data_IF_545283951323
#
_entry.id   IF_545283951323
#
_cell.length_a   1.000
_cell.length_b   1.000
_cell.length_c   1.000
_cell.angle_alpha   90.00
_cell.angle_beta   90.00
_cell.angle_gamma   90.00
#
_symmetry.space_group_name_H-M   'P 1'
#
loop_
_entity.id
_entity.type
_entity.pdbx_description
1 polymer ?
#
# COMPACT_ATOMS: atom_id res chain seq x y z
N UNK A 1 -6.51 17.90 -15.28
CA UNK A 1 -7.75 17.19 -15.04
C UNK A 1 -8.46 18.21 -13.93
N UNK A 2 -9.67 17.42 -13.26
CA UNK A 2 -9.98 17.80 -12.37
C UNK A 2 -9.88 17.94 -11.40
N UNK A 3 -8.90 16.95 -10.96
CA UNK A 3 -8.02 16.32 -9.92
C UNK A 3 -7.20 17.47 -9.49
N UNK A 4 -6.61 18.38 -10.22
CA UNK A 4 -5.05 19.17 -10.30
C UNK A 4 -6.59 20.31 -9.86
N UNK A 5 -7.12 21.06 -9.88
CA UNK A 5 -8.08 21.82 -9.10
C UNK A 5 -8.27 21.77 -8.00
N UNK A 6 -8.82 20.44 -7.38
CA UNK A 6 -9.12 19.76 -6.11
C UNK A 6 -7.85 20.06 -5.35
N UNK A 7 -6.74 19.67 -6.00
CA UNK A 7 -5.06 19.13 -4.95
C UNK A 7 -4.75 20.58 -5.16
N UNK A 8 -5.09 21.61 -5.80
CA UNK A 8 -4.96 23.09 -5.33
C UNK A 8 -5.50 23.65 -4.54
N UNK A 9 -6.45 23.28 -4.26
CA UNK A 9 -7.38 23.72 -3.42
C UNK A 9 -7.11 23.62 -2.08
N UNK A 10 -6.49 22.10 -1.94
CA UNK A 10 -5.99 21.52 -0.41
C UNK A 10 -4.71 21.98 -0.16
N UNK A 11 -4.22 21.97 -1.17
CA UNK A 11 -2.81 22.74 -0.75
C UNK A 11 -2.80 24.62 -0.21
N UNK A 12 -3.69 25.06 -0.86
CA UNK A 12 -3.86 26.13 -0.57
C UNK A 12 -4.39 26.93 0.73
N UNK A 13 -4.53 25.73 1.48
CA UNK A 13 -5.65 25.56 2.54
C UNK A 13 -4.76 25.42 3.47
N UNK A 14 -3.70 23.99 3.39
CA UNK A 14 -2.54 23.83 4.04
C UNK A 14 -2.07 24.55 4.25
N UNK A 15 -1.48 25.68 3.39
CA UNK A 15 -0.59 26.72 3.53
C UNK A 15 -0.88 27.36 4.37
N UNK A 16 -2.27 28.17 4.20
CA UNK A 16 -2.81 28.91 5.56
C UNK A 16 -2.94 28.13 7.10
N UNK A 17 -2.76 26.69 7.62
CA UNK A 17 -2.83 26.32 8.50
C UNK A 17 -1.72 26.49 9.22
N UNK A 18 -1.89 26.91 10.69
CA UNK A 18 -0.47 27.37 11.20
C UNK A 18 0.38 25.95 11.84
N UNK A 19 -0.17 25.15 11.65
CA UNK A 19 0.38 23.61 12.12
C UNK A 19 -0.28 22.52 11.71
N UNK A 20 0.58 21.84 10.64
CA UNK A 20 -0.12 20.40 10.97
C UNK A 20 0.64 19.46 11.59
N UNK A 21 0.52 18.29 12.40
CA UNK A 21 1.61 17.73 13.31
C UNK A 21 0.69 16.20 13.61
N UNK A 22 -0.39 15.54 13.41
CA UNK A 22 -1.26 14.62 13.07
C UNK A 22 -1.77 14.31 12.15
N UNK A 23 -2.10 13.32 11.89
CA UNK A 23 -2.65 12.74 10.28
C UNK A 23 -3.88 12.89 10.43
N UNK A 24 -4.46 13.36 11.49
CA UNK A 24 -6.03 13.38 11.62
C UNK A 24 -5.87 15.37 11.40
N UNK A 25 -5.03 15.97 11.89
CA UNK A 25 -5.17 17.38 11.13
C UNK A 25 -5.47 17.54 9.71
N UNK A 26 -4.65 16.60 9.28
CA UNK A 26 -4.97 16.24 7.87
C UNK A 26 -6.22 15.88 7.16
N UNK A 27 -6.45 15.07 7.71
CA UNK A 27 -8.27 14.34 7.75
C UNK A 27 -9.40 15.88 7.77
N UNK A 28 -8.76 16.67 8.57
CA UNK A 28 -9.55 17.79 8.84
C UNK A 28 -9.83 19.23 7.62
N UNK A 29 -8.61 18.76 7.53
CA UNK A 29 -8.51 20.49 6.34
C UNK A 29 -8.44 19.95 5.38
N UNK A 30 -8.48 18.72 4.67
CA UNK A 30 -8.99 18.18 3.55
C UNK A 30 -10.24 18.38 3.38
N UNK A 31 -10.80 17.78 4.71
CA UNK A 31 -12.72 17.28 4.65
C UNK A 31 -13.25 18.61 4.44
N UNK A 32 -12.43 19.60 5.38
CA UNK A 32 -12.87 21.65 5.19
C UNK A 32 -12.87 22.42 4.15
N UNK A 33 -12.06 21.57 3.48
CA UNK A 33 -11.29 22.43 1.74
C UNK A 33 -12.91 22.49 1.14
N UNK A 34 -13.86 21.24 0.90
CA UNK A 34 -14.80 21.26 -0.07
C UNK A 34 -15.61 20.70 0.36
N UNK A 35 -17.11 21.22 0.55
CA UNK A 35 -18.24 19.88 0.87
C UNK A 35 -18.65 18.68 0.38
N UNK A 36 -17.89 18.62 -0.96
CA UNK A 36 -17.84 17.29 -1.60
C UNK A 36 -16.72 16.14 -1.72
N UNK A 37 -15.86 16.74 -0.64
CA UNK A 37 -14.92 15.78 -0.62
C UNK A 37 -15.13 14.72 0.70
N UNK A 38 -15.06 13.41 -0.02
CA UNK A 38 -15.05 12.64 0.95
C UNK A 38 -13.96 11.76 1.08
N UNK A 39 -13.00 12.17 2.67
CA UNK A 39 -11.91 11.40 3.32
C UNK A 39 -12.24 10.45 3.83
N UNK A 40 -11.33 9.33 3.23
CA UNK A 40 -11.13 8.13 3.50
C UNK A 40 -9.72 8.10 4.25
N UNK A 41 -9.69 7.42 5.88
CA UNK A 41 -8.29 7.06 6.60
C UNK A 41 -8.24 6.02 6.38
N UNK A 42 -7.00 5.28 5.31
CA UNK A 42 -6.98 4.04 5.22
C UNK A 42 -6.11 3.45 6.42
N UNK A 43 -6.56 2.32 6.89
CA UNK A 43 -5.49 1.01 8.04
C UNK A 43 -4.84 0.81 7.29
N UNK A 44 -3.73 0.11 8.12
CA UNK A 44 -2.72 -0.63 7.94
C UNK A 44 -3.01 -1.78 7.21
N UNK A 45 -3.86 -2.38 7.40
CA UNK A 45 -4.61 -3.54 6.75
C UNK A 45 -4.86 -3.60 5.68
N UNK A 46 -5.24 -2.36 5.00
CA UNK A 46 -6.07 -2.44 3.62
C UNK A 46 -4.96 -1.90 2.47
N UNK A 47 -3.17 -1.68 3.28
CA UNK A 47 -2.56 -1.60 2.45
C UNK A 47 -1.97 -2.89 1.52
N UNK A 48 -2.24 -3.46 0.25
CA UNK A 48 -1.55 -4.64 -0.37
C UNK A 48 -0.40 -4.98 -1.04
N UNK A 49 0.29 -5.79 -0.91
CA UNK A 49 1.56 -5.91 -2.13
C UNK A 49 0.85 -6.30 -3.36
N UNK A 50 0.61 -5.58 -4.65
CA UNK A 50 0.63 -5.66 -6.19
C UNK A 50 1.11 -7.12 -6.32
N UNK A 51 2.42 -7.74 -6.02
CA UNK A 51 3.85 -8.37 -6.53
C UNK A 51 2.62 -9.63 -7.38
N UNK A 52 1.79 -9.79 -6.28
CA UNK A 52 1.41 -11.10 -6.93
C UNK A 52 0.00 -11.85 -7.97
N UNK A 53 -0.66 -9.64 -7.42
CA UNK A 53 -1.19 -9.84 -8.55
C UNK A 53 -0.93 -9.63 -9.76
N UNK A 54 0.66 -8.65 -10.15
CA UNK A 54 1.46 -8.63 -11.25
C UNK A 54 1.67 -9.69 -12.20
N UNK A 55 2.22 -10.19 -11.19
CA UNK A 55 2.86 -11.75 -11.55
C UNK A 55 1.65 -12.60 -12.27
N UNK A 56 0.60 -13.14 -11.35
CA UNK A 56 -0.58 -13.82 -12.32
C UNK A 56 -1.18 -12.74 -13.18
N UNK A 57 -0.76 -11.99 -13.94
CA UNK A 57 -1.34 -11.17 -15.18
C UNK A 57 -0.03 -10.59 -15.67
N UNK A 58 -1.27 -11.21 -16.91
CA UNK A 58 -0.05 -10.07 -18.78
C UNK A 58 -0.28 -8.86 -19.14
N UNK A 59 0.57 -8.22 -18.77
CA UNK A 59 0.43 -6.84 -19.41
C UNK A 59 0.39 -7.07 -20.50
N UNK A 60 -1.46 -6.93 -21.18
CA UNK A 60 -1.95 -6.74 -22.46
C UNK A 60 -2.12 -5.38 -22.81
N UNK A 61 -1.65 -5.38 -24.59
CA UNK A 61 -1.77 -4.21 -25.31
C UNK A 61 -3.20 -4.78 -25.40
N UNK A 62 -4.44 -3.93 -25.45
CA UNK A 62 -5.60 -4.03 -25.99
C UNK A 62 -5.24 -3.99 -27.59
N UNK A 63 -5.58 -5.08 -28.33
CA UNK A 63 -5.20 -5.09 -29.83
C UNK A 63 -6.26 -4.30 -30.62
N UNK A 64 -7.63 -3.72 -29.96
CA UNK A 64 -8.28 -3.13 -30.53
C UNK A 64 -9.05 -1.87 -28.98
N UNK A 65 -9.20 -1.16 -29.42
CA UNK A 65 -9.48 -0.14 -28.53
C UNK A 65 -8.20 0.09 -27.60
N UNK A 66 -7.96 1.73 -27.59
CA UNK A 66 -6.79 2.63 -27.14
C UNK A 66 -6.81 3.20 -25.57
N UNK A 67 -5.86 2.95 -24.91
CA UNK A 67 -6.40 3.65 -23.57
C UNK A 67 -6.54 5.30 -23.75
N UNK A 68 -5.52 5.39 -24.59
CA UNK A 68 -5.60 6.96 -24.90
C UNK A 68 -6.75 7.47 -25.36
N UNK A 69 -7.49 6.72 -26.01
CA UNK A 69 -8.70 7.00 -26.74
C UNK A 69 -10.14 6.61 -26.00
N UNK A 70 -9.94 6.02 -24.88
CA UNK A 70 -11.39 5.46 -23.67
C UNK A 70 -11.77 6.58 -23.13
N UNK A 71 -12.84 6.19 -22.55
CA UNK A 71 -13.33 7.25 -22.15
C UNK A 71 -13.62 6.57 -20.41
N UNK A 72 -13.69 5.49 -20.06
CA UNK A 72 -13.92 4.09 -19.08
C UNK A 72 -13.39 3.18 -19.54
N UNK A 73 -13.14 2.92 -18.11
CA UNK A 73 -12.40 1.77 -17.34
C UNK A 73 -13.63 0.71 -16.78
N UNK A 74 -14.38 -0.18 -17.25
CA UNK A 74 -15.66 -0.77 -16.63
C UNK A 74 -14.83 -2.37 -15.90
N UNK A 75 -14.95 -2.50 -14.58
CA UNK A 75 -15.15 -3.66 -13.91
C UNK A 75 -16.38 -4.14 -14.01
N UNK A 76 -16.80 -5.47 -14.12
CA UNK A 76 -17.88 -6.29 -14.03
C UNK A 76 -17.78 -7.59 -13.26
N UNK A 77 -18.87 -7.94 -12.25
CA UNK A 77 -18.48 -9.00 -11.73
C UNK A 77 -18.77 -10.41 -12.67
N UNK A 78 -19.13 -10.20 -13.46
CA UNK A 78 -19.53 -11.27 -14.28
C UNK A 78 -18.45 -11.43 -15.15
N UNK A 79 -17.61 -10.44 -15.31
CA UNK A 79 -16.42 -10.53 -16.31
C UNK A 79 -15.04 -10.58 -15.22
N UNK A 80 -14.96 -11.83 -14.62
CA UNK A 80 -13.43 -12.44 -14.18
C UNK A 80 -12.21 -12.29 -14.70
N UNK A 81 -11.92 -12.08 -16.09
CA UNK A 81 -10.89 -12.38 -17.04
C UNK A 81 -10.18 -10.95 -17.39
N UNK A 82 -10.66 -10.15 -16.59
CA UNK A 82 -10.21 -8.91 -16.84
C UNK A 82 -11.29 -7.84 -17.07
N UNK A 83 -11.32 -6.73 -17.57
CA UNK A 83 -11.86 -5.46 -17.55
C UNK A 83 -12.40 -5.30 -18.93
N UNK A 84 -13.58 -4.42 -19.23
CA UNK A 84 -13.82 -3.08 -20.12
C UNK A 84 -13.31 -2.10 -21.16
N UNK A 85 -13.16 -1.90 -21.87
CA UNK A 85 -12.73 -0.43 -22.14
C UNK A 85 -13.90 0.31 -23.26
N UNK A 86 -13.97 1.30 -22.91
CA UNK A 86 -15.55 1.87 -23.42
C UNK A 86 -14.87 3.19 -24.23
N UNK A 87 -14.91 3.55 -25.41
CA UNK A 87 -15.00 5.00 -26.02
C UNK A 87 -15.61 6.11 -25.68
N UNK A 88 -16.77 5.91 -25.28
CA UNK A 88 -17.67 6.81 -24.72
C UNK A 88 -18.30 6.94 -23.36
N UNK A 89 -18.49 7.76 -22.67
CA UNK A 89 -19.33 7.36 -21.26
C UNK A 89 -21.18 7.18 -21.46
N UNK A 90 -21.29 7.41 -22.66
CA UNK A 90 -22.92 6.82 -23.15
C UNK A 90 -22.78 5.56 -24.07
N UNK A 91 -21.88 4.96 -24.23
CA UNK A 91 -22.20 3.51 -25.03
C UNK A 91 -22.58 2.74 -24.23
N UNK A 92 -23.35 1.79 -25.12
CA UNK A 92 -23.86 0.43 -24.72
C UNK A 92 -22.78 -0.97 -24.29
N UNK A 93 -22.78 -2.00 -22.99
CA UNK A 93 -21.51 -2.70 -23.13
C UNK A 93 -21.30 -3.63 -24.00
N UNK A 94 -21.96 -3.73 -24.72
CA UNK A 94 -21.76 -4.40 -25.80
C UNK A 94 -20.55 -3.92 -26.89
N UNK A 95 -20.62 -2.59 -27.21
CA UNK A 95 -19.72 -1.87 -27.59
C UNK A 95 -18.28 -1.88 -27.20
N UNK A 96 -18.36 -2.48 -25.87
CA UNK A 96 -16.94 -2.33 -25.23
C UNK A 96 -15.58 -3.22 -25.24
N UNK A 97 -14.34 -2.81 -25.39
CA UNK A 97 -13.62 -3.93 -25.79
C UNK A 97 -12.65 -4.40 -24.42
N UNK A 98 -13.22 -6.03 -24.81
CA UNK A 98 -12.67 -6.67 -23.66
C UNK A 98 -11.28 -7.00 -23.48
N UNK A 99 -10.64 -6.62 -22.20
CA UNK A 99 -8.91 -6.89 -22.13
C UNK A 99 -8.95 -8.17 -21.05
N UNK A 100 -8.67 -8.83 -21.55
CA UNK A 100 -8.32 -10.26 -20.95
C UNK A 100 -6.76 -10.35 -20.37
N UNK A 101 -6.91 -10.84 -19.17
CA UNK A 101 -5.40 -10.32 -17.91
C UNK A 101 -5.05 -11.74 -17.77
N UNK A 102 -5.46 -12.44 -18.32
CA UNK A 102 -4.69 -13.99 -18.16
C UNK A 102 -3.94 -14.29 -18.96
N UNK A 103 -2.48 -14.70 -18.95
CA UNK A 103 -1.89 -15.08 -19.60
C UNK A 103 -1.62 -16.03 -20.08
N UNK A 104 -1.17 -15.94 -21.70
CA UNK A 104 -0.68 -17.01 -22.81
C UNK A 104 -2.18 -16.87 -23.29
N UNK A 105 -1.68 -17.32 -24.82
CA UNK A 105 -3.01 -17.88 -25.55
C UNK A 105 -4.45 -18.44 -25.42
N UNK A 106 -4.28 -19.38 -24.15
CA UNK A 106 -5.32 -20.23 -24.06
C UNK A 106 -6.63 -19.50 -23.96
N UNK A 107 -7.99 -19.91 -24.17
CA UNK A 107 -9.49 -19.52 -23.80
C UNK A 107 -9.21 -19.85 -22.59
N UNK A 108 -10.14 -18.82 -22.10
CA UNK A 108 -10.69 -18.64 -20.61
C UNK A 108 -11.21 -20.06 -19.97
N UNK A 109 -10.31 -20.00 -18.58
CA UNK A 109 -10.51 -20.99 -18.04
C UNK A 109 -10.64 -20.93 -16.36
N UNK A 110 -12.10 -20.73 -15.84
CA UNK A 110 -12.18 -20.31 -14.79
C UNK A 110 -11.67 -21.48 -13.68
N UNK A 111 -11.19 -22.34 -13.39
CA UNK A 111 -10.60 -23.38 -13.08
C UNK A 111 -9.06 -22.83 -13.08
N UNK A 112 -8.75 -22.19 -13.57
CA UNK A 112 -6.80 -22.15 -13.94
C UNK A 112 -6.79 -20.61 -13.89
N UNK A 113 -7.21 -19.55 -14.52
CA UNK A 113 -7.38 -18.15 -13.45
C UNK A 113 -8.53 -17.57 -12.88
N UNK A 114 -8.42 -16.72 -11.69
CA UNK A 114 -9.53 -16.17 -11.16
C UNK A 114 -8.58 -15.38 -10.27
N UNK A 115 -8.59 -13.72 -10.54
CA UNK A 115 -8.09 -12.88 -9.74
C UNK A 115 -8.71 -13.13 -8.14
N UNK A 116 -9.85 -13.33 -8.34
CA UNK A 116 -10.08 -13.40 -6.90
C UNK A 116 -9.65 -14.29 -5.57
N UNK A 117 -9.18 -15.35 -6.70
CA UNK A 117 -8.96 -16.65 -5.82
C UNK A 117 -6.61 -16.29 -5.40
N UNK A 118 -6.23 -14.76 -6.03
CA UNK A 118 -5.46 -14.14 -5.24
C UNK A 118 -5.22 -13.76 -4.33
N UNK A 119 -4.29 -14.85 -3.03
CA UNK A 119 -3.95 -14.69 -1.91
C UNK A 119 -3.06 -12.80 -1.88
N UNK A 120 -3.77 -11.98 -1.60
CA UNK A 120 -3.26 -10.70 -1.67
C UNK A 120 -2.38 -10.60 0.12
N UNK A 121 -0.89 -10.52 -0.21
CA UNK A 121 -0.18 -10.16 1.09
C UNK A 121 -0.44 -8.55 1.46
N UNK A 122 -0.44 -8.80 2.59
CA UNK A 122 -0.41 -7.06 3.26
C UNK A 122 0.88 -6.43 3.08
N UNK A 123 1.11 -5.40 2.66
CA UNK A 123 2.27 -4.42 2.29
C UNK A 123 3.39 -4.37 3.55
N UNK A 124 2.59 -4.05 4.50
CA UNK A 124 3.11 -3.88 5.52
C UNK A 124 2.46 -4.59 7.13
N UNK A 125 3.10 -5.60 7.58
CA UNK A 125 2.92 -6.39 8.66
C UNK A 125 2.98 -5.27 10.11
N UNK A 126 3.84 -4.48 10.13
CA UNK A 126 4.00 -4.16 11.03
C UNK A 126 4.33 -2.03 10.87
N UNK A 127 4.37 -1.18 11.59
CA UNK A 127 4.79 -0.10 11.11
C UNK A 127 5.60 0.70 10.06
N UNK A 128 6.04 1.12 9.34
CA UNK A 128 6.78 1.34 9.05
C UNK A 128 8.00 2.04 9.91
N UNK A 129 8.95 1.65 9.81
CA UNK A 129 10.54 1.91 10.95
C UNK A 129 10.56 3.16 10.01
N UNK A 130 10.74 4.43 10.82
CA UNK A 130 11.75 6.24 10.37
C UNK A 130 13.45 5.66 10.51
N UNK A 131 13.83 6.43 9.71
CA UNK A 131 15.56 6.47 9.93
C UNK A 131 15.83 6.90 11.14
N UNK A 132 16.60 6.55 11.84
CA UNK A 132 17.30 6.95 13.32
C UNK A 132 17.28 8.08 13.45
N UNK A 133 17.95 9.31 12.20
CA UNK A 133 18.52 10.30 11.98
C UNK A 133 16.69 11.12 12.38
N UNK A 134 16.09 10.92 11.85
CA UNK A 134 14.79 11.12 12.03
C UNK A 134 14.15 11.36 13.59
N UNK A 135 14.00 10.04 14.04
CA UNK A 135 13.68 10.20 15.13
C UNK A 135 14.46 10.85 16.14
N UNK A 136 15.49 10.84 15.79
CA UNK A 136 16.65 12.35 16.54
C UNK A 136 16.17 13.18 16.25
N UNK A 137 15.70 13.98 15.45
CA UNK A 137 15.54 15.02 15.01
C UNK A 137 13.86 15.40 15.33
N UNK A 138 13.01 14.34 15.33
CA UNK A 138 11.64 14.05 15.86
C UNK A 138 12.18 14.76 17.14
N UNK A 139 12.70 13.62 18.30
CA UNK A 139 13.00 13.98 19.48
C UNK A 139 13.39 15.82 19.71
N UNK A 140 14.18 16.08 19.70
CA UNK A 140 14.96 17.53 19.73
C UNK A 140 13.62 18.40 19.23
N UNK A 141 12.79 18.29 18.39
CA UNK A 141 12.25 19.21 18.37
C UNK A 141 10.80 19.40 18.93
N UNK A 142 10.53 17.85 20.19
CA UNK A 142 9.34 18.22 20.77
C UNK A 142 9.55 19.25 21.87
N UNK A 143 10.51 19.86 22.64
CA UNK A 143 10.24 20.82 23.73
C UNK A 143 10.26 21.83 23.15
N UNK A 144 9.89 22.27 21.47
CA UNK A 144 9.49 23.56 20.93
C UNK A 144 7.92 23.22 20.46
N UNK A 145 7.05 22.13 20.65
CA UNK A 145 6.15 22.29 20.41
C UNK A 145 5.21 22.80 21.39
N UNK A 146 4.40 23.71 20.72
CA UNK A 146 3.53 24.41 22.00
C UNK A 146 2.25 23.88 22.58
N UNK A 147 1.98 23.05 21.29
CA UNK A 147 0.19 22.15 21.22
C UNK A 147 0.61 21.16 22.33
N UNK A 148 0.35 20.61 23.77
CA UNK A 148 0.22 19.33 24.13
C UNK A 148 -0.28 18.03 23.77
N UNK A 149 -1.68 18.79 23.21
CA UNK A 149 -2.25 17.04 22.44
C UNK A 149 -1.46 16.45 21.79
N UNK A 150 -0.82 17.52 20.40
CA UNK A 150 -0.04 17.44 19.45
C UNK A 150 1.63 16.47 19.84
N UNK A 151 2.17 17.41 20.94
CA UNK A 151 3.06 16.73 21.45
C UNK A 151 2.79 15.37 22.19
N UNK A 152 2.11 15.31 22.69
CA UNK A 152 1.56 13.76 23.54
C UNK A 152 1.30 12.71 22.51
N UNK A 153 1.34 13.10 20.74
CA UNK A 153 1.14 12.22 19.80
C UNK A 153 2.47 11.87 19.26
N UNK A 154 3.39 12.92 19.12
CA UNK A 154 4.96 12.95 18.66
C UNK A 154 5.33 12.09 19.76
N UNK A 155 5.51 11.96 21.07
CA UNK A 155 6.01 11.42 22.12
C UNK A 155 5.62 9.77 22.13
N UNK A 156 4.30 9.82 21.63
CA UNK A 156 3.79 8.56 21.24
C UNK A 156 4.67 7.62 20.05
N UNK A 157 4.03 8.51 18.91
CA UNK A 157 5.17 7.98 17.87
C UNK A 157 6.42 7.74 18.01
N UNK A 158 7.59 8.76 18.50
CA UNK A 158 9.14 8.23 18.97
C UNK A 158 9.09 7.11 19.60
N UNK A 159 8.19 6.98 20.90
CA UNK A 159 8.14 5.80 21.81
C UNK A 159 8.23 4.91 20.83
N UNK A 160 6.84 4.56 19.93
CA UNK A 160 6.73 3.15 19.28
C UNK A 160 7.66 3.10 18.24
N UNK A 161 8.51 4.00 17.58
CA UNK A 161 9.31 3.90 16.90
C UNK A 161 10.72 3.30 17.46
N UNK A 162 10.67 3.75 18.35
CA UNK A 162 12.08 3.48 19.34
C UNK A 162 11.49 1.29 19.33
N UNK A 163 10.53 2.00 20.04
CA UNK A 163 9.79 -0.12 20.72
C UNK A 163 10.75 -0.89 19.22
N UNK A 164 10.05 -0.70 18.18
CA UNK A 164 9.74 -1.53 16.59
C UNK A 164 10.87 -1.58 16.71
N UNK A 165 12.18 -0.72 16.76
CA UNK A 165 13.71 -0.72 16.75
C UNK A 165 14.21 -1.84 17.67
N UNK A 166 13.82 -1.92 18.38
CA UNK A 166 14.25 -2.63 19.42
C UNK A 166 14.24 -3.79 19.24
N UNK A 167 12.70 -4.25 19.07
CA UNK A 167 12.01 -5.63 19.06
C UNK A 167 12.56 -5.81 17.55
N UNK A 168 12.77 -5.34 16.60
CA UNK A 168 13.21 -5.97 15.36
C UNK A 168 14.83 -6.36 15.14
N UNK A 169 15.98 -5.51 16.41
CA UNK A 169 16.84 -6.05 16.16
C UNK A 169 16.70 -7.47 17.23
N UNK A 170 16.01 -7.32 18.74
CA UNK A 170 15.47 -8.81 19.24
C UNK A 170 15.39 -9.87 17.76
N UNK A 171 14.23 -9.92 17.11
CA UNK A 171 13.97 -10.93 16.25
C UNK A 171 14.92 -11.10 15.16
N UNK A 172 16.41 -9.99 14.76
CA UNK A 172 17.14 -10.49 14.03
C UNK A 172 18.20 -11.31 14.84
N UNK A 173 18.26 -11.10 16.23
CA UNK A 173 18.97 -11.70 16.78
C UNK A 173 18.71 -13.55 17.09
N UNK A 174 17.31 -13.78 17.11
CA UNK A 174 16.81 -15.02 17.32
C UNK A 174 16.98 -15.63 15.79
N UNK A 175 16.51 -15.43 14.91
CA UNK A 175 17.16 -15.64 13.20
C UNK A 175 18.35 -16.50 13.16
N UNK A 176 19.18 -15.68 13.29
CA UNK A 176 20.88 -15.73 13.57
C UNK A 176 21.07 -16.95 14.16
N UNK A 177 20.65 -17.23 15.80
CA UNK A 177 20.57 -17.79 16.82
C UNK A 177 20.20 -19.58 16.23
N UNK A 178 19.22 -19.34 15.04
CA UNK A 178 18.84 -20.83 14.81
C UNK A 178 19.73 -21.93 14.13
N UNK A 179 20.86 -21.20 13.53
CA UNK A 179 21.88 -21.52 12.43
C UNK A 179 22.72 -22.24 13.34
N UNK A 180 22.63 -22.06 14.71
CA UNK A 180 24.19 -22.89 15.61
C UNK A 180 23.78 -23.77 15.84
N UNK A 181 23.47 -25.17 14.80
CA UNK A 181 23.37 -26.76 14.78
C UNK A 181 24.48 -27.13 16.21
N UNK A 182 23.98 -27.74 17.53
CA UNK A 182 24.47 -28.44 18.39
C UNK A 182 25.78 -29.54 17.95
N UNK A 183 26.77 -29.65 18.94
CA UNK A 183 27.43 -30.95 19.29
C UNK A 183 28.57 -32.05 17.94
N UNK A 184 29.28 -31.48 17.94
CA UNK A 184 30.40 -32.43 17.46
C UNK A 184 30.49 -33.57 18.77
N UNK A 185 29.37 -34.71 18.15
CA UNK A 185 29.32 -35.98 18.56
C UNK A 185 30.90 -36.76 17.88
N UNK A 186 32.18 -36.89 18.33
CA UNK A 186 33.03 -37.54 18.69
C UNK A 186 32.30 -38.81 18.74
N UNK A 187 32.42 -39.64 17.45
CA UNK A 187 32.19 -41.23 17.79
C UNK A 187 33.73 -42.19 17.21
N UNK A 188 34.40 -41.61 18.28
CA UNK A 188 35.34 -43.37 17.58
C UNK A 188 34.93 -44.40 17.93
N UNK A 189 34.77 -45.30 16.95
CA UNK A 189 34.83 -46.69 17.75
C UNK A 189 36.41 -47.23 16.76
N UNK A 190 36.93 -48.05 17.90
CA UNK A 190 38.69 -48.70 18.01
C UNK A 190 37.98 -49.60 17.25
N UNK A 191 38.83 -50.63 16.63
CA UNK A 191 39.43 -52.07 16.11
C UNK A 191 38.72 -53.06 15.75
N UNK A 192 38.49 -53.53 14.66
CA UNK A 192 38.91 -54.97 14.13
C UNK A 192 39.04 -55.32 12.87
#
# INVERSE_FOLDING_TARGET
MPCDRSFGLVEKKIRRFEGIFTPDDYVDIIQSTHKKFRVVKMQQEEFYNLNSLVKAMTKRKASQGKFSKSSQIVVKDAYKEGFLIKDHYSGIDEDAVKVRLQPGRKSYDFGNFHLENLNMIRKYNQERLLKKSKVNQLKSLLPFYPNPNKRAWLEGLVGRQEQIAHDGRIHAYEEDQSLEDPECNIIDYDSC
#
